data_IF_878477819299
#
_entry.id   IF_878477819299
#
_cell.length_a   1.000
_cell.length_b   1.000
_cell.length_c   1.000
_cell.angle_alpha   90.00
_cell.angle_beta   90.00
_cell.angle_gamma   90.00
#
_symmetry.space_group_name_H-M   'P 1'
#
loop_
_entity.id
_entity.type
_entity.pdbx_description
1 polymer ?
#
# COMPACT_ATOMS: atom_id res chain seq x y z
N UNK A 1 12.20 7.92 5.11
CA UNK A 1 11.79 8.45 3.31
C UNK A 1 12.29 6.62 2.91
N UNK A 2 13.47 6.34 2.31
CA UNK A 2 13.83 5.08 1.76
C UNK A 2 13.16 3.76 1.84
N UNK A 3 12.80 3.48 3.35
CA UNK A 3 12.77 2.15 3.64
C UNK A 3 11.09 2.14 3.85
N UNK A 4 10.59 3.01 3.97
CA UNK A 4 9.17 3.23 3.37
C UNK A 4 9.00 2.59 2.26
N UNK A 5 9.40 3.40 0.73
CA UNK A 5 9.31 2.97 -0.43
C UNK A 5 9.76 1.79 -1.11
N UNK A 6 11.12 1.56 -0.69
CA UNK A 6 11.08 -0.41 -0.62
C UNK A 6 10.15 -1.39 -0.46
N UNK A 7 9.62 -0.94 0.52
CA UNK A 7 8.65 -1.73 1.66
C UNK A 7 7.67 -1.86 0.52
N UNK A 8 7.37 -0.50 0.11
CA UNK A 8 5.82 -0.39 -1.08
C UNK A 8 6.44 -1.21 -2.39
N UNK A 9 7.43 -1.23 -2.81
CA UNK A 9 7.81 -1.82 -3.61
C UNK A 9 7.51 -3.15 -3.88
N UNK A 10 8.40 -3.78 -2.58
CA UNK A 10 8.10 -5.38 -2.34
C UNK A 10 6.89 -5.97 -1.78
N UNK A 11 5.87 -5.15 -1.53
CA UNK A 11 3.92 -4.93 -1.69
C UNK A 11 3.82 -5.13 -2.74
N UNK A 12 4.38 -4.74 -4.03
CA UNK A 12 4.14 -4.89 -5.39
C UNK A 12 4.53 -6.13 -5.92
N UNK A 13 5.42 -6.40 -5.39
CA UNK A 13 6.45 -7.34 -5.50
C UNK A 13 5.11 -9.06 -5.70
N UNK A 14 4.87 -8.89 -4.17
CA UNK A 14 4.04 -9.43 -3.13
C UNK A 14 2.77 -9.80 -4.34
N UNK A 15 2.22 -8.44 -4.04
CA UNK A 15 0.66 -8.59 -5.49
C UNK A 15 1.14 -9.60 -6.85
N UNK A 16 2.01 -9.16 -7.43
CA UNK A 16 2.33 -9.52 -8.92
C UNK A 16 2.34 -10.99 -8.79
N UNK A 17 2.93 -11.54 -7.26
CA UNK A 17 2.89 -13.36 -6.84
C UNK A 17 1.51 -13.58 -6.31
N UNK A 18 0.57 -12.98 -6.42
CA UNK A 18 -0.93 -13.33 -6.00
C UNK A 18 -0.79 -13.34 -4.71
N UNK A 19 -0.29 -12.41 -3.66
CA UNK A 19 -0.31 -12.90 -2.83
C UNK A 19 -0.68 -10.95 -1.98
N UNK A 20 -1.58 -10.64 -2.85
CA UNK A 20 -2.41 -9.45 -2.62
C UNK A 20 -2.77 -9.34 -0.76
N UNK A 21 -3.45 -10.22 -0.19
CA UNK A 21 -3.47 -9.93 1.43
C UNK A 21 -2.22 -9.21 2.03
N UNK A 22 -1.24 -9.94 1.67
CA UNK A 22 0.39 -9.41 2.51
C UNK A 22 0.73 -8.39 1.89
N UNK A 23 0.26 -7.90 0.47
CA UNK A 23 0.79 -6.47 -0.20
C UNK A 23 -0.13 -5.47 -0.02
N UNK A 24 -1.30 -5.66 0.54
CA UNK A 24 -2.19 -4.66 1.61
C UNK A 24 -1.34 -4.25 2.40
N UNK A 25 -1.43 -5.71 3.45
CA UNK A 25 -0.95 -5.58 4.72
C UNK A 25 0.55 -4.46 5.62
N UNK A 26 1.74 -5.43 4.23
CA UNK A 26 3.04 -4.59 4.56
C UNK A 26 2.59 -3.31 3.98
N UNK A 27 1.99 -2.32 2.75
CA UNK A 27 1.71 -1.25 2.67
C UNK A 27 1.30 -0.82 3.65
N UNK A 28 0.12 -0.70 4.53
CA UNK A 28 -0.39 -0.34 4.89
C UNK A 28 0.40 0.15 6.41
N UNK A 29 1.59 -0.99 6.93
CA UNK A 29 2.35 -1.17 7.96
C UNK A 29 3.22 0.06 7.51
N UNK A 30 3.83 -0.24 6.18
CA UNK A 30 4.56 1.32 5.83
C UNK A 30 4.35 2.38 5.81
N UNK A 31 2.85 2.67 5.54
CA UNK A 31 2.02 4.46 5.88
C UNK A 31 2.19 4.64 7.14
N UNK A 32 1.65 3.96 8.22
CA UNK A 32 1.20 3.86 9.17
C UNK A 32 2.50 4.45 10.53
N UNK A 33 3.60 3.23 9.93
CA UNK A 33 4.83 3.50 10.47
C UNK A 33 5.85 5.01 10.15
N UNK A 34 5.14 5.56 8.87
CA UNK A 34 5.81 6.87 8.18
C UNK A 34 4.91 8.11 9.35
N UNK A 35 5.60 9.13 9.84
CA UNK A 35 4.56 10.05 10.17
C UNK A 35 3.92 10.83 9.29
N UNK A 36 3.11 11.58 9.65
CA UNK A 36 2.01 11.76 8.59
C UNK A 36 2.56 12.83 7.42
N UNK A 37 4.02 14.00 7.87
CA UNK A 37 4.29 15.04 7.45
C UNK A 37 4.91 14.30 6.55
N UNK A 38 6.33 13.08 6.41
CA UNK A 38 6.46 12.32 5.15
C UNK A 38 5.70 11.32 4.31
N UNK A 39 4.73 11.17 4.54
CA UNK A 39 3.44 10.55 4.16
C UNK A 39 3.55 11.58 2.58
N UNK A 40 4.09 12.16 2.28
CA UNK A 40 4.01 13.11 0.97
C UNK A 40 4.12 12.71 -0.43
N UNK A 41 3.65 13.17 -1.35
CA UNK A 41 4.03 12.91 -2.76
C UNK A 41 4.10 11.54 -3.26
N UNK A 42 5.25 11.44 -3.20
CA UNK A 42 5.36 9.93 -3.78
C UNK A 42 5.24 8.97 -3.01
N UNK A 43 4.98 8.85 -1.92
CA UNK A 43 4.82 7.40 -0.53
C UNK A 43 3.16 7.42 -1.06
N UNK A 44 2.38 8.86 -1.50
CA UNK A 44 1.08 8.63 -1.59
C UNK A 44 0.76 8.31 -3.05
N UNK A 45 1.45 8.48 -3.70
CA UNK A 45 1.29 8.33 -5.42
C UNK A 45 1.76 6.35 -5.64
N UNK A 46 2.88 6.25 -5.26
CA UNK A 46 2.69 4.53 -5.14
C UNK A 46 2.27 3.91 -4.13
N UNK A 47 1.30 3.95 -2.95
CA UNK A 47 0.17 3.22 -2.70
C UNK A 47 -0.85 3.32 -3.37
N UNK A 48 -1.25 4.71 -3.50
CA UNK A 48 -2.64 4.56 -4.85
C UNK A 48 -2.28 3.66 -6.00
N UNK A 49 -1.02 3.44 -6.95
CA UNK A 49 -0.79 3.04 -7.86
C UNK A 49 -1.06 1.35 -7.41
N UNK A 50 -0.14 1.01 -6.10
CA UNK A 50 -0.29 -0.31 -5.69
C UNK A 50 -2.32 -0.63 -5.89
N UNK A 51 -2.96 0.53 -4.90
CA UNK A 51 -4.19 0.30 -5.30
C UNK A 51 -4.68 0.07 -6.26
N UNK A 52 -4.62 0.56 -6.78
CA UNK A 52 -5.09 0.70 -8.16
C UNK A 52 -5.18 -0.55 -9.08
N UNK A 53 -3.85 -1.14 -9.28
CA UNK A 53 -3.37 -2.44 -9.68
C UNK A 53 -4.11 -3.82 -8.83
N UNK A 54 -4.43 -3.66 -7.79
CA UNK A 54 -5.23 -4.78 -6.81
C UNK A 54 -6.66 -4.80 -7.27
N UNK A 55 -7.13 -6.02 -8.20
CA UNK A 55 -8.32 -5.90 -9.03
C UNK A 55 -9.27 -5.85 -8.08
N UNK A 56 -10.49 -4.98 -8.55
CA UNK A 56 -11.73 -4.88 -7.50
C UNK A 56 -12.23 -6.11 -6.61
N UNK A 57 -12.15 -7.18 -7.36
CA UNK A 57 -12.19 -8.58 -6.39
C UNK A 57 -11.77 -8.67 -5.25
N UNK A 58 -10.33 -8.30 -5.05
CA UNK A 58 -9.68 -8.24 -3.55
C UNK A 58 -10.17 -7.27 -3.19
N UNK A 59 -11.13 -6.03 -3.49
CA UNK A 59 -11.49 -4.89 -2.83
C UNK A 59 -12.29 -5.03 -1.08
N UNK A 60 -12.65 -6.26 -0.92
CA UNK A 60 -13.51 -6.74 0.28
C UNK A 60 -12.55 -6.93 0.90
N UNK A 61 -11.02 -6.94 0.65
CA UNK A 61 -10.45 -8.00 1.82
C UNK A 61 -10.15 -6.63 2.75
N UNK A 62 -9.79 -7.17 4.02
CA UNK A 62 -9.58 -6.39 4.82
C UNK A 62 -8.82 -4.91 5.18
N UNK A 63 -7.12 -5.93 4.22
CA UNK A 63 -5.88 -5.37 4.10
C UNK A 63 -6.17 -4.18 3.23
N UNK A 64 -7.12 -4.35 1.80
CA UNK A 64 -7.15 -3.46 0.77
C UNK A 64 -7.77 -2.22 1.44
N UNK A 65 -9.06 -2.73 2.00
CA UNK A 65 -10.13 -1.70 2.51
C UNK A 65 -9.38 -0.53 3.48
N UNK A 66 -8.54 -1.19 4.30
CA UNK A 66 -7.27 -0.18 4.80
C UNK A 66 -6.55 0.93 4.27
N UNK A 67 -6.13 -0.17 3.17
CA UNK A 67 -4.77 0.76 2.09
C UNK A 67 -5.91 1.92 1.52
N UNK A 68 -6.91 1.36 1.20
CA UNK A 68 -7.72 2.60 0.88
C UNK A 68 -7.92 3.78 1.38
N UNK A 69 -8.40 3.33 2.82
CA UNK A 69 -8.75 4.70 3.64
C UNK A 69 -7.06 5.44 3.68
N UNK A 70 -6.29 4.74 4.32
CA UNK A 70 -4.82 5.65 4.48
C UNK A 70 -4.36 6.26 3.25
N UNK A 71 -4.84 6.04 2.11
CA UNK A 71 -4.93 6.60 0.50
C UNK A 71 -5.72 8.15 0.31
N UNK A 72 -6.69 7.41 1.27
CA UNK A 72 -8.20 8.69 0.68
C UNK A 72 -8.24 9.76 2.02
N UNK A 73 -7.27 9.54 2.80
CA UNK A 73 -7.18 10.61 3.83
C UNK A 73 -5.76 12.19 3.33
#
# INVERSE_FOLDING_TARGET
MTRTLLNIDAAACSHHDGDTEQAGRRTVAALTALPVDFCTGLVRRRALDLFEAIPAQHHHDRAVRELRDVVAS
#
